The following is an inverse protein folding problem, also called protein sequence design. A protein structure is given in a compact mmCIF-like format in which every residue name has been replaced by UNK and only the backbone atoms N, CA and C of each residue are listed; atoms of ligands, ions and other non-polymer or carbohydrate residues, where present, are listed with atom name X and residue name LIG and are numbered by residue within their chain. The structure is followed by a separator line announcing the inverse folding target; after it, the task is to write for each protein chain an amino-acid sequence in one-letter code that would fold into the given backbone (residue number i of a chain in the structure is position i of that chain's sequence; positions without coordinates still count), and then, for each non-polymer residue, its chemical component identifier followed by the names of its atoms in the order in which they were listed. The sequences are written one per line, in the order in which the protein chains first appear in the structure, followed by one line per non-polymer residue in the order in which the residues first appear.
data_IF_641225414445
#
_entry.id   IF_641225414445
#
_cell.length_a   1.000
_cell.length_b   1.000
_cell.length_c   1.000
_cell.angle_alpha   90.00
_cell.angle_beta   90.00
_cell.angle_gamma   90.00
#
_symmetry.space_group_name_H-M   'P 1'
#
loop_
_entity.id
_entity.type
_entity.pdbx_description
1 polymer ?
#
# COMPACT_ATOMS: atom_id res chain seq x y z
N UNK A 1 1.56 -17.63 -20.66
CA UNK A 1 0.75 -16.13 -21.21
C UNK A 1 2.10 -15.31 -21.58
N UNK A 2 1.69 -14.33 -22.06
CA UNK A 2 2.99 -12.94 -22.13
C UNK A 2 2.52 -12.18 -21.26
N UNK A 3 3.17 -11.59 -20.06
CA UNK A 3 2.77 -10.74 -19.18
C UNK A 3 2.91 -9.18 -19.69
N UNK A 4 2.11 -8.24 -19.32
CA UNK A 4 2.16 -6.60 -19.94
C UNK A 4 2.88 -6.20 -19.72
N UNK A 5 2.61 -6.48 -18.37
CA UNK A 5 3.66 -5.32 -17.13
C UNK A 5 5.07 -5.88 -16.95
N UNK A 6 5.63 -7.66 -17.63
CA UNK A 6 7.02 -7.61 -17.68
C UNK A 6 7.53 -6.58 -18.97
N UNK A 7 6.98 -6.61 -20.40
CA UNK A 7 7.06 -6.25 -21.35
C UNK A 7 7.25 -4.66 -20.99
N UNK A 8 6.40 -3.77 -20.52
CA UNK A 8 6.69 -2.43 -19.87
C UNK A 8 8.02 -2.37 -19.17
N UNK A 9 8.19 -3.27 -18.07
CA UNK A 9 9.70 -3.07 -17.02
C UNK A 9 10.84 -3.70 -18.11
N UNK A 10 10.95 -3.86 -19.10
CA UNK A 10 11.87 -4.43 -20.34
C UNK A 10 11.88 -3.21 -20.97
N UNK A 11 10.99 -2.32 -20.90
CA UNK A 11 10.92 -0.78 -21.80
C UNK A 11 10.74 -1.16 -23.41
N UNK A 12 9.91 -2.79 -23.49
CA UNK A 12 9.35 -3.55 -24.68
C UNK A 12 8.16 -2.64 -24.84
N UNK A 13 7.59 -2.41 -24.15
CA UNK A 13 6.15 -1.42 -24.39
C UNK A 13 6.22 0.01 -23.76
N UNK A 14 5.31 0.78 -24.17
CA UNK A 14 5.59 2.40 -23.82
C UNK A 14 4.25 2.55 -22.40
N UNK A 15 4.98 3.10 -21.36
CA UNK A 15 3.77 3.57 -20.41
C UNK A 15 3.92 4.65 -20.00
N UNK A 16 3.07 5.30 -18.81
CA UNK A 16 3.20 6.90 -18.60
C UNK A 16 3.67 6.43 -17.09
N UNK A 17 5.02 6.56 -17.08
CA UNK A 17 5.60 5.90 -15.75
C UNK A 17 5.80 7.14 -14.91
N UNK A 18 5.12 7.13 -13.98
CA UNK A 18 5.24 8.43 -12.28
C UNK A 18 6.07 7.59 -11.82
N UNK A 19 6.81 6.87 -11.05
CA UNK A 19 8.14 6.62 -10.02
C UNK A 19 8.32 5.29 -10.94
N UNK A 20 9.51 4.88 -10.92
CA UNK A 20 10.47 3.84 -10.80
C UNK A 20 11.87 3.70 -10.14
N UNK A 21 11.83 2.79 -9.33
CA UNK A 21 12.53 2.46 -8.69
C UNK A 21 13.33 0.97 -9.24
N UNK A 22 14.65 0.01 -8.31
CA UNK A 22 15.10 -0.75 -7.98
C UNK A 22 13.88 -2.37 -8.25
N UNK A 23 12.95 -2.01 -7.47
CA UNK A 23 12.27 -3.37 -6.55
C UNK A 23 10.82 -2.88 -7.67
N UNK A 24 10.70 -1.65 -8.00
CA UNK A 24 9.26 -1.05 -7.89
C UNK A 24 9.09 -0.57 -9.11
N UNK A 25 7.89 -0.38 -9.98
CA UNK A 25 7.53 0.58 -11.20
C UNK A 25 6.24 1.28 -10.69
N UNK A 26 5.46 2.24 -10.96
CA UNK A 26 4.52 3.07 -10.81
C UNK A 26 4.16 3.53 -11.92
N UNK A 27 2.75 3.56 -12.98
CA UNK A 27 2.22 3.39 -13.79
C UNK A 27 1.02 4.19 -14.17
N UNK A 28 0.51 4.85 -14.92
CA UNK A 28 -0.75 5.62 -15.39
C UNK A 28 -1.50 4.29 -15.68
N UNK A 29 -2.79 3.78 -15.31
CA UNK A 29 -3.71 2.82 -16.07
C UNK A 29 -3.82 3.32 -17.70
N UNK A 30 -3.81 2.58 -18.78
CA UNK A 30 -4.19 2.64 -20.04
C UNK A 30 -5.96 2.57 -20.03
N UNK A 31 -6.48 2.11 -18.99
CA UNK A 31 -7.90 1.90 -18.78
C UNK A 31 -8.16 2.25 -17.52
N UNK A 32 -8.01 3.47 -17.60
CA UNK A 32 -8.33 4.39 -16.00
C UNK A 32 -10.00 3.94 -15.86
N UNK A 33 -9.99 3.73 -14.16
CA UNK A 33 -11.67 3.86 -13.26
C UNK A 33 -11.18 5.35 -13.02
N UNK A 34 -10.48 6.13 -12.76
CA UNK A 34 -10.52 7.69 -11.89
C UNK A 34 -9.69 8.39 -12.98
N UNK A 35 -9.69 9.21 -12.67
CA UNK A 35 -8.76 10.57 -13.24
C UNK A 35 -6.97 10.54 -12.38
N UNK A 36 -6.22 9.96 -12.97
CA UNK A 36 -5.12 9.75 -12.67
C UNK A 36 -4.65 7.95 -12.16
N UNK A 37 -5.56 7.37 -12.61
CA UNK A 37 -5.44 5.71 -11.63
C UNK A 37 -4.04 5.35 -12.14
N UNK A 38 -3.40 5.26 -10.83
CA UNK A 38 -2.11 4.35 -10.67
C UNK A 38 -2.22 2.78 -10.50
N UNK A 39 -1.12 2.23 -11.37
CA UNK A 39 -1.13 0.76 -11.05
C UNK A 39 0.69 1.10 -10.73
N UNK A 40 0.72 0.08 -9.54
CA UNK A 40 1.98 -0.13 -9.27
C UNK A 40 2.14 -1.35 -8.91
N UNK A 41 3.28 -2.09 -9.37
CA UNK A 41 3.74 -3.04 -9.09
C UNK A 41 5.71 -3.47 -9.30
N UNK A 42 5.30 -4.76 -8.42
CA UNK A 42 7.02 -5.27 -8.45
C UNK A 42 7.67 -5.33 -9.76
N UNK A 43 8.98 -4.82 -9.55
CA UNK A 43 9.98 -5.20 -10.77
C UNK A 43 10.09 -6.87 -10.79
N UNK A 44 9.46 -8.20 -9.79
CA UNK A 44 9.40 -9.02 -9.53
C UNK A 44 8.31 -9.74 -10.38
N UNK A 45 8.20 -10.40 -11.33
CA UNK A 45 6.91 -11.14 -11.52
C UNK A 45 6.63 -12.59 -10.65
N UNK A 46 5.20 -12.32 -10.14
CA UNK A 46 4.62 -12.82 -9.04
C UNK A 46 3.06 -12.49 -9.39
N UNK A 47 2.21 -13.67 -8.73
CA UNK A 47 0.80 -13.15 -8.92
C UNK A 47 0.24 -13.17 -7.81
N UNK A 48 0.72 -13.33 -6.83
CA UNK A 48 -0.01 -13.03 -5.50
C UNK A 48 1.59 -12.56 -4.42
N UNK A 49 0.90 -12.28 -3.14
CA UNK A 49 1.65 -11.25 -1.99
C UNK A 49 2.54 -11.74 -1.32
N UNK A 50 1.86 -13.07 -1.27
CA UNK A 50 2.38 -14.03 -0.05
C UNK A 50 4.55 -14.50 -0.84
N UNK A 51 4.05 -14.34 -1.98
CA UNK A 51 5.43 -14.63 -2.99
C UNK A 51 6.59 -13.68 -3.08
N UNK A 52 5.92 -12.60 -2.42
CA UNK A 52 7.37 -11.31 -2.10
C UNK A 52 7.52 -11.68 -0.83
N UNK A 53 9.43 -10.92 -1.00
CA UNK A 53 9.82 -11.18 -0.02
C UNK A 53 8.97 -9.41 1.02
N UNK A 54 9.55 -9.62 2.18
CA UNK A 54 9.01 -8.47 2.88
C UNK A 54 9.96 -7.44 2.92
N UNK A 55 10.97 -6.87 2.19
CA UNK A 55 11.27 -5.41 1.81
C UNK A 55 10.63 -5.05 0.48
N UNK A 56 10.10 -5.72 -0.44
CA UNK A 56 9.16 -5.41 -1.75
C UNK A 56 8.10 -5.55 -1.40
N UNK A 57 7.21 -5.95 0.05
CA UNK A 57 6.37 -5.29 0.03
C UNK A 57 6.31 -4.35 0.87
N UNK A 58 6.90 -3.67 1.61
CA UNK A 58 7.58 -2.60 2.17
C UNK A 58 7.51 -1.42 1.18
N UNK A 59 8.34 -2.15 0.09
CA UNK A 59 8.57 -0.85 -0.39
C UNK A 59 6.71 -0.67 -1.77
N UNK A 60 6.61 -1.28 -1.98
CA UNK A 60 5.48 -1.53 -2.70
C UNK A 60 4.26 -0.53 -2.09
N UNK A 61 4.33 -1.06 -0.66
CA UNK A 61 3.00 0.66 0.30
C UNK A 61 3.66 1.52 0.20
N UNK A 62 4.79 1.43 0.34
CA UNK A 62 5.61 2.87 0.58
C UNK A 62 5.41 3.61 -0.64
N UNK A 63 5.29 3.28 -1.82
CA UNK A 63 5.60 4.00 -3.01
C UNK A 63 3.39 4.17 -3.14
N UNK A 64 2.81 3.09 -3.16
CA UNK A 64 1.44 3.25 -2.64
C UNK A 64 1.00 4.66 -1.84
N UNK A 65 1.47 4.66 -0.47
CA UNK A 65 1.33 5.69 0.15
C UNK A 65 1.30 6.98 -0.51
N UNK A 66 2.89 7.13 -1.03
CA UNK A 66 3.07 8.08 -1.90
C UNK A 66 2.71 9.10 -2.66
N UNK A 67 2.00 7.75 -4.18
CA UNK A 67 1.39 8.00 -4.96
C UNK A 67 -0.02 8.48 -4.50
N UNK A 68 -1.04 8.01 -3.13
CA UNK A 68 -1.78 8.26 -3.38
C UNK A 68 -2.25 9.91 -2.81
N UNK A 69 -0.45 10.09 -1.92
CA UNK A 69 -0.80 11.50 -1.97
C UNK A 69 -0.17 12.52 -2.66
N UNK A 70 0.14 11.97 -3.91
CA UNK A 70 0.64 13.16 -5.02
C UNK A 70 -0.71 12.70 -5.51
N UNK A 71 -1.33 11.76 -5.76
CA UNK A 71 -2.61 11.83 -6.66
C UNK A 71 -3.67 12.39 -6.51
N UNK A 72 -4.04 12.54 -4.59
CA UNK A 72 -4.94 13.58 -4.12
C UNK A 72 -4.54 14.94 -4.36
N UNK A 73 -3.59 15.54 -4.30
CA UNK A 73 -3.01 16.60 -4.99
C UNK A 73 -3.28 17.32 -6.16
N UNK A 74 -2.50 16.50 -7.12
CA UNK A 74 -2.57 16.59 -8.44
C UNK A 74 -3.51 16.28 -9.11
N UNK A 75 -4.69 15.76 -8.87
CA UNK A 75 -6.10 15.33 -9.37
C UNK A 75 -7.22 16.21 -8.46
N UNK A 76 -6.82 16.97 -7.57
CA UNK A 76 -8.03 17.49 -6.53
C UNK A 76 -8.86 16.76 -6.11
N UNK A 77 -8.38 15.25 -5.58
CA UNK A 77 -9.50 14.65 -5.63
C UNK A 77 -10.23 15.17 -3.64
N UNK A 78 -11.26 14.23 -3.21
CA UNK A 78 -11.43 14.17 -1.93
C UNK A 78 -11.21 13.20 -1.00
N UNK A 79 -10.56 12.41 -1.99
CA UNK A 79 -10.22 11.35 -1.20
C UNK A 79 -9.31 9.98 -2.00
N UNK A 80 -8.67 9.10 -1.62
CA UNK A 80 -8.15 7.69 -2.16
C UNK A 80 -8.75 6.71 -2.03
N UNK A 81 -8.62 5.22 -2.55
CA UNK A 81 -8.09 4.38 -2.77
C UNK A 81 -7.25 3.69 -2.75
N UNK A 82 -6.65 2.38 -2.01
CA UNK A 82 -5.88 1.65 -2.30
C UNK A 82 -6.18 0.59 -2.23
N UNK A 83 -6.42 -0.29 -3.87
CA UNK A 83 -6.75 -1.69 -3.78
C UNK A 83 -5.72 -2.80 -4.79
N UNK A 84 -5.79 -3.81 -4.04
CA UNK A 84 -4.72 -5.04 -4.48
C UNK A 84 -5.65 -6.03 -4.47
N UNK A 85 -5.54 -6.83 -5.67
CA UNK A 85 -6.61 -7.87 -6.17
C UNK A 85 -5.30 -8.97 -5.94
N UNK A 86 -5.18 -9.83 -4.77
CA UNK A 86 -4.43 -11.27 -4.65
C UNK A 86 -4.79 -12.73 -4.60
N UNK A 87 -3.93 -12.87 -5.69
CA UNK A 87 -4.85 -14.24 -5.99
C UNK A 87 -5.46 -14.69 -6.74
N UNK A 88 -6.11 -15.99 -7.16
CA UNK A 88 -7.15 -15.98 -7.88
C UNK A 88 -8.51 -15.79 -7.70
N UNK A 89 -9.32 -15.70 -8.76
CA UNK A 89 -10.73 -15.16 -8.08
C UNK A 89 -11.03 -13.71 -7.97
N UNK A 90 -9.83 -12.69 -7.98
CA UNK A 90 -10.00 -11.39 -7.29
C UNK A 90 -10.68 -10.46 -8.52
N UNK A 91 -10.52 -10.86 -9.82
CA UNK A 91 -10.46 -9.98 -10.56
C UNK A 91 -9.14 -9.17 -11.20
N UNK A 92 -8.45 -9.68 -10.53
CA UNK A 92 -6.71 -8.86 -11.07
C UNK A 92 -6.60 -8.91 -12.67
N UNK A 93 -6.79 -8.48 -13.82
CA UNK A 93 -6.83 -7.81 -14.67
C UNK A 93 -5.64 -7.82 -15.58
N UNK A 94 -4.19 -8.90 -14.86
CA UNK A 94 -2.63 -8.83 -15.21
C UNK A 94 -2.51 -10.19 -14.28
N UNK A 95 -2.00 -10.76 -15.26
CA UNK A 95 -1.36 -11.90 -14.52
C UNK A 95 -0.02 -11.83 -13.68
N UNK A 96 0.18 -10.57 -13.12
CA UNK A 96 1.06 -10.55 -11.77
C UNK A 96 0.48 -9.33 -10.88
N UNK A 97 0.95 -9.58 -9.76
CA UNK A 97 0.31 -8.88 -8.65
C UNK A 97 0.70 -7.38 -9.06
N UNK A 98 -0.52 -6.61 -8.75
CA UNK A 98 -0.78 -5.13 -8.74
C UNK A 98 -1.69 -4.27 -7.73
N UNK A 99 -0.98 -3.15 -7.12
CA UNK A 99 -1.49 -2.14 -6.20
C UNK A 99 -1.98 -0.91 -7.32
N UNK A 100 -3.35 -0.88 -7.13
CA UNK A 100 -3.64 0.45 -7.85
C UNK A 100 -4.28 1.47 -6.63
N UNK A 101 -3.94 2.93 -7.11
CA UNK A 101 -4.45 4.44 -6.73
C UNK A 101 -5.22 4.71 -7.25
N UNK A 102 -6.61 4.95 -6.50
CA UNK A 102 -7.52 5.63 -7.19
C UNK A 102 -8.15 6.77 -6.70
N UNK A 103 -7.60 8.04 -7.34
CA UNK A 103 -8.44 8.87 -6.52
C UNK A 103 -10.33 8.91 -6.72
N UNK A 104 -10.72 9.48 -5.31
CA UNK A 104 -12.21 9.31 -5.56
C UNK A 104 -12.99 10.56 -4.76
N UNK A 105 -13.74 10.94 -5.94
CA UNK A 105 -14.93 11.93 -5.67
C UNK A 105 -16.40 11.31 -5.18
N UNK A 106 -16.97 12.23 -4.90
CA UNK A 106 -18.67 12.25 -4.97
C UNK A 106 -19.22 12.16 -6.48
N UNK A 107 -20.08 10.89 -6.47
CA UNK A 107 -20.39 10.12 -7.43
C UNK A 107 -19.67 10.48 -8.60
N UNK A 108 -18.15 9.92 -8.17
CA UNK A 108 -17.16 8.81 -8.99
C UNK A 108 -17.58 7.49 -9.80
N UNK A 109 -19.14 7.48 -9.21
CA UNK A 109 -19.49 5.72 -9.93
C UNK A 109 -18.49 4.61 -9.34
N UNK A 110 -17.22 4.58 -8.75
CA UNK A 110 -16.85 3.41 -8.20
C UNK A 110 -17.05 2.58 -7.03
N UNK A 111 -17.68 1.51 -7.25
CA UNK A 111 -18.36 1.26 -6.20
C UNK A 111 -17.55 -0.02 -5.81
N UNK A 112 -17.05 0.01 -4.49
CA UNK A 112 -16.74 -0.61 -3.54
C UNK A 112 -17.39 -1.15 -2.17
N UNK A 113 -19.31 -1.69 -2.59
CA UNK A 113 -19.94 -1.66 -1.93
C UNK A 113 -20.14 -3.39 -2.16
N UNK A 114 -20.06 -4.18 -0.50
CA UNK A 114 -20.99 -4.97 -0.20
C UNK A 114 -21.87 -5.46 0.59
N UNK A 115 -22.59 -6.34 0.97
CA UNK A 115 -23.92 -6.51 2.02
C UNK A 115 -23.07 -6.80 3.02
N UNK A 116 -23.32 -6.28 4.07
CA UNK A 116 -22.74 -6.86 5.37
C UNK A 116 -23.56 -8.23 5.69
N UNK A 117 -22.62 -9.31 6.20
CA UNK A 117 -23.45 -10.65 7.11
C UNK A 117 -22.92 -10.59 8.32
N UNK A 118 -23.98 -11.01 8.73
CA UNK A 118 -24.34 -11.08 10.22
C UNK A 118 -23.82 -12.70 9.56
N UNK A 119 -23.06 -13.56 10.79
CA UNK A 119 -22.03 -14.67 11.22
C UNK A 119 -22.03 -14.97 12.53
N UNK A 120 -22.76 -16.62 12.80
CA UNK A 120 -22.64 -16.99 14.15
C UNK A 120 -21.06 -16.35 14.96
N UNK A 121 -21.06 -15.71 16.32
CA UNK A 121 -20.07 -15.97 16.80
C UNK A 121 -18.89 -17.50 17.12
N UNK A 122 -19.48 -18.22 16.67
CA UNK A 122 -18.56 -19.58 16.68
C UNK A 122 -18.17 -19.84 15.83
N UNK A 123 -18.59 -19.41 14.47
CA UNK A 123 -17.84 -19.48 13.14
C UNK A 123 -16.75 -18.75 13.45
N UNK A 124 -17.12 -17.18 13.64
CA UNK A 124 -15.93 -16.20 13.57
C UNK A 124 -14.62 -16.56 14.66
N UNK A 125 -15.26 -17.08 15.89
CA UNK A 125 -14.20 -17.88 16.89
C UNK A 125 -13.15 -18.86 15.92
N UNK A 126 -13.87 -19.80 15.92
CA UNK A 126 -13.01 -20.89 14.97
C UNK A 126 -11.89 -20.05 13.68
N UNK A 127 -12.21 -19.35 13.15
CA UNK A 127 -11.75 -18.88 12.12
C UNK A 127 -10.46 -18.12 13.13
N UNK A 128 -10.84 -17.32 13.90
CA UNK A 128 -9.67 -16.33 14.71
C UNK A 128 -8.15 -17.40 14.99
N UNK A 129 -9.12 -18.69 15.53
CA UNK A 129 -8.23 -19.41 16.31
C UNK A 129 -7.22 -20.42 15.13
N UNK A 130 -7.74 -20.15 14.18
CA UNK A 130 -6.82 -21.19 12.88
C UNK A 130 -5.77 -19.81 12.08
N UNK A 131 -6.39 -18.50 12.21
CA UNK A 131 -5.64 -17.53 11.30
C UNK A 131 -4.83 -17.23 12.84
N UNK A 132 -4.59 -17.40 14.41
CA UNK A 132 -3.56 -17.08 15.05
C UNK A 132 -2.73 -18.55 15.04
N UNK A 133 -2.88 -19.51 15.33
CA UNK A 133 -2.22 -20.96 14.61
C UNK A 133 -1.77 -20.52 13.23
N UNK A 134 -1.89 -20.18 12.12
CA UNK A 134 -1.24 -20.00 10.82
C UNK A 134 -0.52 -19.00 10.36
N UNK A 135 -1.10 -18.20 11.41
CA UNK A 135 -0.41 -16.53 10.80
C UNK A 135 -0.34 -15.82 12.46
N UNK A 136 0.62 -15.32 12.04
CA UNK A 136 1.27 -14.18 13.76
C UNK A 136 1.87 -15.38 14.72
N UNK A 137 3.39 -15.53 14.96
CA UNK A 137 4.60 -14.35 14.87
C UNK A 137 5.73 -15.06 14.84
N UNK A 138 5.73 -15.87 13.80
CA UNK A 138 7.16 -16.33 13.59
C UNK A 138 8.29 -15.83 13.77
N UNK A 139 8.89 -14.72 13.97
CA UNK A 139 10.32 -13.93 13.69
C UNK A 139 9.79 -12.66 13.94
N UNK A 140 9.24 -11.59 14.02
CA UNK A 140 8.93 -9.99 14.36
C UNK A 140 8.82 -9.66 15.28
N UNK A 141 8.34 -10.46 16.40
CA UNK A 141 8.65 -10.03 18.03
C UNK A 141 9.16 -10.50 18.94
N UNK A 142 10.72 -11.26 18.93
CA UNK A 142 11.64 -11.40 19.46
C UNK A 142 12.47 -10.52 19.54
N UNK A 143 12.61 -9.94 19.18
CA UNK A 143 13.51 -8.12 18.69
C UNK A 143 12.79 -6.83 19.58
N UNK A 144 12.96 -7.17 21.16
CA UNK A 144 12.61 -6.23 21.96
C UNK A 144 11.21 -6.32 23.00
N UNK A 145 11.28 -7.71 23.84
CA UNK A 145 10.85 -7.15 25.54
C UNK A 145 12.06 -6.66 26.29
N UNK A 146 12.49 -5.59 25.77
CA UNK A 146 13.31 -5.26 26.52
C UNK A 146 12.81 -4.52 27.90
N UNK A 147 12.86 -5.32 28.78
CA UNK A 147 12.00 -4.62 30.44
C UNK A 147 12.38 -3.43 30.33
N UNK A 148 11.30 -2.27 30.63
CA UNK A 148 11.29 -0.93 30.90
C UNK A 148 12.66 -0.97 32.16
N UNK A 149 13.61 -0.50 31.61
CA UNK A 149 14.76 0.04 32.52
C UNK A 149 14.13 1.26 33.45
N UNK A 150 13.96 1.12 34.43
CA UNK A 150 13.46 1.85 35.81
C UNK A 150 14.17 3.50 35.37
N UNK A 151 13.38 4.09 35.65
CA UNK A 151 13.75 5.64 34.77
C UNK A 151 14.71 6.25 35.85
N UNK A 152 16.22 6.22 35.31
CA UNK A 152 17.19 7.27 36.24
C UNK A 152 17.06 8.60 35.97
N UNK A 153 16.43 9.62 36.44
CA UNK A 153 16.77 11.01 36.13
C UNK A 153 17.89 10.98 35.93
N UNK A 154 18.28 12.44 35.16
CA UNK A 154 19.26 13.36 35.12
C UNK A 154 18.82 13.70 33.37
N UNK A 155 18.69 15.60 33.30
CA UNK A 155 19.69 16.20 32.85
C UNK A 155 19.08 16.81 31.87
N UNK A 156 18.02 17.71 31.55
CA UNK A 156 18.06 18.67 30.02
C UNK A 156 19.46 19.21 29.50
N UNK A 157 19.14 18.37 28.59
CA UNK A 157 19.87 19.45 27.26
C UNK A 157 19.11 19.86 26.33
N UNK A 158 19.55 21.29 25.67
CA UNK A 158 18.80 21.67 24.97
C UNK A 158 18.08 21.31 23.73
N UNK A 159 16.96 21.40 23.46
CA UNK A 159 16.31 21.19 21.92
C UNK A 159 17.24 22.04 20.73
N UNK A 160 18.00 21.65 20.35
CA UNK A 160 18.13 22.59 18.82
C UNK A 160 16.91 22.29 17.67
N UNK A 161 15.76 23.63 18.62
CA UNK A 161 15.21 23.81 17.03
C UNK A 161 15.47 23.38 15.85
N UNK A 162 15.24 22.48 14.90
CA UNK A 162 15.59 22.34 13.38
C UNK A 162 14.25 23.29 12.75
N UNK A 163 14.39 24.63 12.19
CA UNK A 163 13.60 24.94 11.38
C UNK A 163 13.42 24.19 10.27
N UNK A 164 12.47 23.21 9.60
CA UNK A 164 12.59 22.84 9.01
C UNK A 164 11.08 23.62 7.69
N UNK A 165 12.26 24.17 6.83
CA UNK A 165 11.72 24.78 5.83
C UNK A 165 11.54 23.65 4.38
N UNK A 166 11.12 22.56 4.76
CA UNK A 166 11.44 22.05 3.59
C UNK A 166 9.90 20.61 3.66
N UNK A 167 9.06 21.31 2.70
CA UNK A 167 7.75 20.46 2.70
C UNK A 167 7.63 18.26 2.64
N UNK A 168 7.62 18.30 3.91
CA UNK A 168 7.62 16.70 4.14
C UNK A 168 6.13 16.42 3.92
N UNK A 169 5.99 15.58 2.79
CA UNK A 169 5.15 14.81 3.00
C UNK A 169 4.00 14.23 4.23
N UNK A 170 5.01 13.59 5.06
CA UNK A 170 4.20 13.05 6.04
C UNK A 170 3.24 14.26 7.09
N UNK A 171 4.17 15.69 6.84
CA UNK A 171 3.35 16.93 7.63
C UNK A 171 1.89 17.09 6.66
N UNK A 172 2.19 16.93 5.13
CA UNK A 172 1.19 17.09 4.57
C UNK A 172 -0.07 16.38 4.83
N UNK A 173 0.70 14.70 4.43
CA UNK A 173 -0.82 13.50 5.17
C UNK A 173 -2.05 13.63 6.37
N UNK A 174 -1.22 14.78 7.89
CA UNK A 174 -1.68 15.07 8.87
C UNK A 174 -3.10 16.07 8.76
N UNK A 175 -2.83 17.10 7.60
CA UNK A 175 -4.15 17.75 7.51
C UNK A 175 -5.12 17.38 6.33
N UNK A 176 -4.88 16.32 5.95
CA UNK A 176 -6.07 15.45 5.19
C UNK A 176 -7.15 14.64 6.71
N UNK A 177 -6.58 14.77 7.77
CA UNK A 177 -7.27 13.76 9.17
C UNK A 177 -8.63 14.54 8.78
N UNK A 178 -9.64 14.03 9.44
CA UNK A 178 -11.32 14.99 9.89
C UNK A 178 -10.48 15.81 11.24
#
# INVERSE_FOLDING_TARGET
MECKLCKIKEGKLKAKIVYEDAIVLAMLSEYPAALGHVEIFSKQHVDTIEALQDIVVQQLFTVANTTASALFEASGAQGTNIVMFNGDNTNNPYPHLVCMVLSRREDDGINFQWKPKQLQPEEMDAVQSKIRDKAFIAEHHEKEKKEPKKAEEHKKQEEEVITIEEENYQVKQLDRLP
#
